data_IF_542837176941
#
_entry.id   IF_542837176941
#
_cell.length_a   1.000
_cell.length_b   1.000
_cell.length_c   1.000
_cell.angle_alpha   90.00
_cell.angle_beta   90.00
_cell.angle_gamma   90.00
#
_symmetry.space_group_name_H-M   'P 1'
#
loop_
_entity.id
_entity.type
_entity.pdbx_description
1 polymer ?
#
# COMPACT_ATOMS: atom_id res chain seq x y z
N UNK A 1 -26.67 -25.91 52.35
CA UNK A 1 -27.32 -25.01 51.56
C UNK A 1 -25.71 -23.82 50.95
N UNK A 2 -25.05 -25.04 50.25
CA UNK A 2 -24.61 -24.08 49.15
C UNK A 2 -24.61 -22.69 48.21
N UNK A 3 -23.57 -22.54 47.71
CA UNK A 3 -23.24 -21.57 46.66
C UNK A 3 -23.76 -19.92 47.26
N UNK A 4 -22.96 -19.19 47.60
CA UNK A 4 -22.56 -17.58 47.00
C UNK A 4 -22.51 -17.47 46.05
N UNK A 5 -22.81 -17.71 45.35
CA UNK A 5 -22.67 -17.00 43.93
C UNK A 5 -21.55 -15.98 43.64
N UNK A 6 -20.37 -16.03 43.25
CA UNK A 6 -19.92 -14.62 43.12
C UNK A 6 -20.20 -14.52 41.62
N UNK A 7 -20.91 -13.65 40.97
CA UNK A 7 -21.36 -13.14 40.24
C UNK A 7 -20.64 -12.06 39.62
N UNK A 8 -19.60 -12.44 39.49
CA UNK A 8 -18.74 -11.54 38.68
C UNK A 8 -19.05 -11.26 37.60
N UNK A 9 -20.22 -9.87 37.38
CA UNK A 9 -20.49 -9.37 36.48
C UNK A 9 -18.78 -9.15 35.53
N UNK A 10 -18.53 -9.87 34.06
CA UNK A 10 -17.84 -9.61 33.41
C UNK A 10 -17.92 -7.89 32.77
N UNK A 11 -16.95 -7.33 33.57
CA UNK A 11 -17.51 -5.82 32.68
C UNK A 11 -17.17 -5.91 30.94
N UNK A 12 -18.53 -5.44 30.37
CA UNK A 12 -18.44 -5.99 28.90
C UNK A 12 -18.03 -4.64 28.65
N UNK A 13 -15.90 -4.41 28.26
CA UNK A 13 -15.80 -3.79 27.57
C UNK A 13 -16.73 -3.26 26.06
N UNK A 14 -17.06 -2.58 25.66
CA UNK A 14 -17.96 -2.07 24.62
C UNK A 14 -16.82 -2.26 22.98
N UNK A 15 -17.07 -3.91 22.29
CA UNK A 15 -16.26 -4.18 21.42
C UNK A 15 -16.60 -2.59 20.62
N UNK A 16 -15.40 -2.20 19.92
CA UNK A 16 -15.28 -1.16 19.31
C UNK A 16 -15.54 -1.42 17.99
N UNK A 17 -16.26 -0.70 17.88
CA UNK A 17 -16.98 -1.31 15.87
C UNK A 17 -16.23 -0.50 15.28
N UNK A 18 -15.35 -1.30 15.00
CA UNK A 18 -14.28 -1.52 13.76
C UNK A 18 -15.35 -0.75 12.78
N UNK A 19 -15.11 1.15 12.49
CA UNK A 19 -15.25 1.69 11.70
C UNK A 19 -14.58 1.46 10.33
N UNK A 20 -15.54 0.88 9.31
CA UNK A 20 -14.71 0.86 7.94
C UNK A 20 -14.22 1.95 7.75
N UNK A 21 -12.94 2.36 7.60
CA UNK A 21 -11.88 3.15 7.14
C UNK A 21 -12.67 3.56 5.84
N UNK A 22 -12.79 4.68 5.96
CA UNK A 22 -13.83 5.39 4.35
C UNK A 22 -12.74 5.43 3.37
N UNK A 23 -13.07 4.88 2.28
CA UNK A 23 -12.03 5.37 1.09
C UNK A 23 -10.81 5.94 1.02
N UNK A 24 -11.20 7.60 1.44
CA UNK A 24 -10.22 8.42 2.14
C UNK A 24 -8.93 8.57 2.70
N UNK A 25 -9.30 7.79 4.31
CA UNK A 25 -8.61 7.49 4.80
C UNK A 25 -7.67 6.57 4.86
N UNK A 26 -8.29 5.24 3.61
CA UNK A 26 -7.00 4.43 3.43
C UNK A 26 -6.25 5.01 2.46
N UNK A 27 -6.85 5.84 1.35
CA UNK A 27 -5.92 6.80 0.50
C UNK A 27 -4.93 7.09 1.47
N UNK A 28 -5.55 8.33 2.21
CA UNK A 28 -4.81 9.08 2.64
C UNK A 28 -3.65 8.33 3.73
N UNK A 29 -3.58 6.77 4.04
CA UNK A 29 -2.37 6.06 4.83
C UNK A 29 -1.77 5.83 3.79
N UNK A 30 -2.24 4.97 2.42
CA UNK A 30 -1.53 5.03 2.12
C UNK A 30 -0.42 5.70 0.69
N UNK A 31 -0.99 7.15 0.79
CA UNK A 31 -0.42 8.46 0.23
C UNK A 31 0.61 8.65 1.35
N UNK A 32 0.26 8.75 2.92
CA UNK A 32 1.06 8.62 3.74
C UNK A 32 2.43 7.77 3.91
N UNK A 33 2.19 6.73 3.98
CA UNK A 33 3.27 5.84 3.99
C UNK A 33 4.35 5.92 3.08
N UNK A 34 3.93 6.29 1.64
CA UNK A 34 4.74 6.41 0.30
C UNK A 34 5.60 7.68 0.42
N UNK A 35 4.95 8.98 0.85
CA UNK A 35 5.41 10.06 1.01
C UNK A 35 6.45 10.17 1.89
N UNK A 36 5.91 9.52 3.31
CA UNK A 36 6.57 9.68 4.78
C UNK A 36 8.04 8.56 4.74
N UNK A 37 8.07 8.26 3.88
CA UNK A 37 9.56 7.24 3.79
C UNK A 37 10.48 7.55 2.47
N UNK A 38 9.78 8.03 1.37
CA UNK A 38 10.74 8.90 0.47
C UNK A 38 11.05 10.22 0.73
N UNK A 39 10.48 10.99 1.38
CA UNK A 39 10.81 12.33 1.14
C UNK A 39 11.82 13.04 2.06
N UNK A 40 12.05 11.98 3.55
CA UNK A 40 12.81 12.31 4.52
C UNK A 40 14.45 11.17 4.00
N UNK A 41 13.88 10.22 3.17
CA UNK A 41 15.36 9.59 3.20
C UNK A 41 16.33 10.63 1.98
N UNK A 42 15.42 10.50 0.58
CA UNK A 42 16.14 11.44 -0.66
C UNK A 42 16.88 12.37 -0.43
N UNK A 43 16.73 13.54 0.26
CA UNK A 43 17.12 14.92 0.21
C UNK A 43 18.71 14.97 1.36
N UNK A 44 18.40 13.82 2.56
CA UNK A 44 19.57 13.81 3.27
C UNK A 44 21.02 12.70 2.54
N UNK A 45 20.49 11.71 1.83
CA UNK A 45 21.23 10.68 0.65
C UNK A 45 21.86 11.57 -0.07
N UNK A 46 21.22 12.81 -1.21
CA UNK A 46 21.44 13.06 -1.78
C UNK A 46 22.55 14.82 -1.40
N UNK A 47 22.10 15.42 -0.53
CA UNK A 47 22.94 16.51 0.17
C UNK A 47 24.26 16.23 0.62
N UNK A 48 24.72 14.65 0.58
CA UNK A 48 26.55 14.68 0.66
C UNK A 48 26.80 14.18 -0.15
N UNK A 49 26.25 13.50 -1.85
CA UNK A 49 27.16 13.91 -2.52
C UNK A 49 27.23 14.49 -4.17
N UNK A 50 25.43 15.03 -4.54
CA UNK A 50 25.45 15.36 -5.91
C UNK A 50 24.92 17.11 -5.66
N UNK A 51 25.19 17.75 -6.75
CA UNK A 51 24.67 19.36 -7.07
C UNK A 51 23.30 19.28 -6.97
N UNK A 52 22.74 20.30 -6.55
CA UNK A 52 20.85 20.43 -6.59
C UNK A 52 20.56 20.09 -7.52
N UNK A 53 21.25 20.41 -9.07
CA UNK A 53 20.88 20.10 -10.64
C UNK A 53 19.99 18.92 -10.43
N UNK A 54 21.25 18.14 -11.16
CA UNK A 54 20.99 16.60 -10.74
C UNK A 54 20.09 16.01 -10.02
N UNK A 55 20.30 16.59 -8.64
CA UNK A 55 18.60 16.06 -7.90
C UNK A 55 17.49 16.10 -8.87
N UNK A 56 17.49 17.44 -9.42
CA UNK A 56 16.01 17.72 -9.74
C UNK A 56 15.89 17.27 -11.29
N UNK A 57 17.10 17.41 -11.65
CA UNK A 57 16.51 16.02 -13.17
C UNK A 57 16.19 14.17 -12.75
N UNK A 58 16.95 14.12 -11.90
CA UNK A 58 16.52 12.42 -11.18
C UNK A 58 15.34 12.33 -11.24
N UNK A 59 14.59 13.78 -9.92
CA UNK A 59 13.16 13.59 -9.59
C UNK A 59 12.08 13.47 -10.89
N UNK A 60 12.39 14.43 -12.01
CA UNK A 60 11.56 14.84 -13.39
C UNK A 60 11.63 13.43 -13.57
N UNK A 61 13.24 12.27 -13.72
CA UNK A 61 12.46 11.02 -14.68
C UNK A 61 12.48 10.24 -13.69
N UNK A 62 12.26 9.87 -12.91
CA UNK A 62 11.71 9.02 -12.08
C UNK A 62 10.13 9.34 -11.74
N UNK A 63 9.73 10.84 -11.81
CA UNK A 63 8.44 11.38 -11.80
C UNK A 63 7.71 10.46 -12.70
N UNK A 64 8.85 10.81 -14.38
CA UNK A 64 7.88 10.43 -15.85
C UNK A 64 7.83 8.59 -15.84
N UNK A 65 8.70 7.62 -15.02
CA UNK A 65 8.72 6.51 -15.19
C UNK A 65 7.74 6.18 -14.36
N UNK A 66 7.34 7.00 -12.99
CA UNK A 66 6.12 6.49 -12.20
C UNK A 66 4.75 6.69 -13.07
N UNK A 67 4.71 7.89 -13.85
CA UNK A 67 3.62 8.11 -14.67
C UNK A 67 3.52 6.99 -15.70
N UNK A 68 4.77 6.39 -16.57
CA UNK A 68 4.21 5.44 -16.99
C UNK A 68 3.56 3.91 -16.70
N UNK A 69 4.79 3.74 -15.16
CA UNK A 69 3.85 2.74 -14.63
C UNK A 69 2.52 2.97 -14.34
N UNK A 70 2.00 3.77 -13.80
CA UNK A 70 0.29 4.12 -13.58
C UNK A 70 -0.08 4.15 -14.88
N UNK A 71 -0.12 4.41 -15.86
CA UNK A 71 -0.55 4.38 -17.36
C UNK A 71 -0.44 2.65 -17.15
N UNK A 72 0.31 1.82 -17.30
CA UNK A 72 0.41 0.46 -17.66
C UNK A 72 -0.92 -0.64 -16.76
N UNK A 73 -0.73 0.14 -15.36
CA UNK A 73 -1.71 -0.18 -14.26
C UNK A 73 -3.06 -0.04 -14.58
N UNK A 74 -3.26 1.41 -14.96
CA UNK A 74 -4.19 1.62 -15.55
C UNK A 74 -5.21 0.98 -16.85
N UNK A 75 -4.40 0.76 -17.49
CA UNK A 75 -4.89 0.09 -18.66
C UNK A 75 -4.60 -1.23 -18.40
N UNK A 76 -4.22 -1.93 -17.68
CA UNK A 76 -4.84 -3.31 -16.85
C UNK A 76 -5.96 -3.09 -16.07
N UNK A 77 -6.73 -2.35 -15.14
CA UNK A 77 -7.32 -2.28 -15.10
C UNK A 77 -8.82 -1.76 -15.52
N UNK A 78 -8.56 -1.14 -16.69
CA UNK A 78 -9.62 -1.00 -16.92
C UNK A 78 -9.77 -2.14 -18.06
N UNK A 79 -8.97 -2.87 -18.80
CA UNK A 79 -9.28 -3.93 -19.66
C UNK A 79 -9.64 -5.29 -18.60
N UNK A 80 -9.55 -5.68 -17.25
CA UNK A 80 -9.75 -6.62 -16.54
C UNK A 80 -10.40 -6.52 -15.58
N UNK A 81 -11.42 -5.77 -15.22
CA UNK A 81 -11.80 -5.17 -13.79
C UNK A 81 -12.05 -6.05 -12.64
N UNK A 82 -12.21 -7.22 -13.37
CA UNK A 82 -12.86 -8.50 -12.67
C UNK A 82 -11.41 -9.11 -11.52
N UNK A 83 -10.18 -8.61 -11.75
CA UNK A 83 -9.08 -8.90 -10.99
C UNK A 83 -8.97 -8.05 -10.22
N UNK A 84 -9.25 -7.93 -8.85
CA UNK A 84 -9.13 -7.27 -7.76
C UNK A 84 -7.74 -7.49 -6.73
N UNK A 85 -7.06 -8.34 -6.73
CA UNK A 85 -6.46 -8.59 -6.12
C UNK A 85 -4.43 -8.40 -6.70
N UNK A 86 -4.40 -7.50 -6.74
CA UNK A 86 -3.45 -6.37 -7.63
C UNK A 86 -2.35 -7.05 -8.81
N UNK A 87 -1.43 -6.40 -8.36
CA UNK A 87 -0.29 -7.27 -9.48
C UNK A 87 -0.20 -8.64 -9.54
N UNK A 88 -0.14 -9.32 -8.93
CA UNK A 88 -0.27 -11.13 -8.59
C UNK A 88 -1.22 -11.29 -9.34
N UNK A 89 -2.78 -10.88 -9.49
CA UNK A 89 -3.89 -10.95 -10.22
C UNK A 89 -3.85 -10.72 -11.57
N UNK A 90 -3.06 -10.00 -11.67
CA UNK A 90 -2.81 -9.86 -13.63
C UNK A 90 -1.81 -10.76 -13.98
N UNK A 91 -0.24 -10.77 -12.99
CA UNK A 91 0.11 -12.03 -13.10
C UNK A 91 -0.07 -13.35 -13.39
N UNK A 92 -0.96 -13.68 -12.38
CA UNK A 92 -1.49 -15.27 -12.64
C UNK A 92 -2.45 -15.15 -13.86
N UNK A 93 -2.97 -14.46 -13.91
CA UNK A 93 -3.95 -14.53 -14.71
C UNK A 93 -3.66 -14.47 -16.51
N UNK A 94 -2.34 -13.33 -16.46
CA UNK A 94 -1.81 -12.70 -18.03
C UNK A 94 -0.77 -14.37 -18.59
N UNK A 95 0.33 -15.05 -17.03
CA UNK A 95 1.33 -15.70 -17.36
C UNK A 95 1.02 -17.07 -16.76
N UNK A 96 0.56 -17.38 -16.19
CA UNK A 96 0.09 -18.75 -15.46
C UNK A 96 0.33 -18.60 -14.05
N UNK A 97 0.31 -19.94 -13.17
CA UNK A 97 0.39 -20.10 -11.57
C UNK A 97 1.96 -19.56 -11.64
N UNK A 98 2.78 -20.01 -11.93
CA UNK A 98 4.46 -19.71 -11.79
C UNK A 98 5.06 -18.81 -11.76
N UNK A 99 4.55 -17.75 -13.00
CA UNK A 99 5.08 -16.19 -12.55
C UNK A 99 4.08 -15.70 -11.78
N UNK A 100 3.03 -15.46 -11.47
CA UNK A 100 2.21 -15.45 -10.64
C UNK A 100 2.88 -15.34 -9.57
N UNK A 101 3.04 -16.87 -8.68
CA UNK A 101 3.67 -16.77 -7.90
C UNK A 101 5.19 -16.29 -7.39
N UNK A 102 5.87 -16.17 -8.46
CA UNK A 102 7.24 -15.84 -8.44
C UNK A 102 6.57 -13.81 -8.37
N UNK A 103 5.98 -13.39 -8.75
CA UNK A 103 5.19 -12.19 -8.92
C UNK A 103 4.63 -11.33 -7.12
N UNK A 104 4.75 -12.66 -6.61
CA UNK A 104 3.71 -12.45 -5.07
C UNK A 104 4.76 -12.96 -3.84
N UNK A 105 5.92 -13.34 -4.56
CA UNK A 105 7.04 -13.90 -2.97
C UNK A 105 8.36 -13.60 -3.88
N UNK A 106 8.76 -12.19 -4.68
CA UNK A 106 9.56 -12.08 -5.05
C UNK A 106 10.83 -11.10 -3.82
#
# INVERSE_FOLDING_TARGET
>A
MTATDINTCPKTVPARTTGKLQLGALTALVIGSMVGSAVFALPQNMASGAGPLAVMIGWGITAIGMVALVLVYHSLATRKPDLDAGPYAYAKAGFGPFVGFNSAWG
#
